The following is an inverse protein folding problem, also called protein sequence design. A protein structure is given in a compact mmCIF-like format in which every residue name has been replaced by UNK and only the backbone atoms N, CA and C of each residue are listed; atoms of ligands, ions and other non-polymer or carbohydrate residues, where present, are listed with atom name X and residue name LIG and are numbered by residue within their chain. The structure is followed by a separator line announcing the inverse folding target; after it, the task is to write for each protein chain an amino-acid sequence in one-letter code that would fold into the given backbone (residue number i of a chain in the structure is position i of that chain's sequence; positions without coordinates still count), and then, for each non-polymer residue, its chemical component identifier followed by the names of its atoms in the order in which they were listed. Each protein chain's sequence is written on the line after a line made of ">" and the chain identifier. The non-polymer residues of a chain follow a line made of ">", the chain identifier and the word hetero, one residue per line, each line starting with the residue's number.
data_IF_213330635430
#
_entry.id   IF_213330635430
#
_cell.length_a   1.000
_cell.length_b   1.000
_cell.length_c   1.000
_cell.angle_alpha   90.00
_cell.angle_beta   90.00
_cell.angle_gamma   90.00
#
_symmetry.space_group_name_H-M   'P 1'
#
loop_
_entity.id
_entity.type
_entity.pdbx_description
1 polymer ?
#
# COMPACT_ATOMS: atom_id res chain seq x y z
N UNK A 1 5.34 -10.63 -10.07
CA UNK A 1 4.10 -11.30 -9.08
C UNK A 1 2.92 -11.67 -9.48
N UNK A 2 2.32 -12.75 -8.99
CA UNK A 2 0.29 -12.84 -9.79
C UNK A 2 -0.41 -11.41 -9.25
N UNK A 3 0.01 -10.42 -9.06
CA UNK A 3 -0.52 -9.69 -8.31
C UNK A 3 -1.10 -8.31 -8.88
N UNK A 4 -0.80 -8.04 -10.45
CA UNK A 4 -1.16 -7.23 -10.88
C UNK A 4 -2.65 -6.91 -10.90
N UNK A 5 -3.82 -5.59 -11.09
CA UNK A 5 -5.14 -5.59 -11.14
C UNK A 5 -5.40 -6.25 -9.97
N UNK A 6 -4.78 -6.58 -8.71
CA UNK A 6 -5.42 -7.12 -7.38
C UNK A 6 -5.32 -5.91 -6.42
N UNK A 7 -6.91 -5.90 -5.53
CA UNK A 7 -6.64 -5.54 -4.58
C UNK A 7 -5.73 -5.65 -3.46
N UNK A 8 -5.25 -4.56 -2.22
CA UNK A 8 -4.31 -4.54 -1.58
C UNK A 8 -4.67 -3.84 -0.68
N UNK A 9 -4.85 -4.15 0.75
CA UNK A 9 -4.77 -3.38 1.87
C UNK A 9 -3.86 -3.36 2.57
N UNK A 10 -3.09 -2.37 3.01
CA UNK A 10 -2.18 -2.22 4.03
C UNK A 10 -2.12 -0.99 5.26
N UNK A 11 -2.09 -2.02 6.42
CA UNK A 11 -2.02 -1.10 7.71
C UNK A 11 -0.47 -0.20 7.55
N UNK A 12 -0.63 0.65 8.15
CA UNK A 12 0.76 1.81 8.23
C UNK A 12 1.40 2.33 7.44
N UNK A 13 0.12 2.34 5.98
CA UNK A 13 0.59 2.66 4.62
C UNK A 13 1.16 3.94 4.63
N UNK A 14 1.16 5.04 5.69
CA UNK A 14 1.13 6.85 5.41
C UNK A 14 2.13 6.86 4.81
N UNK A 15 3.43 6.33 5.82
CA UNK A 15 4.49 6.26 6.39
C UNK A 15 5.95 5.89 6.10
N UNK A 16 7.03 5.81 6.16
CA UNK A 16 7.72 5.24 6.16
C UNK A 16 7.74 3.58 5.17
N UNK A 17 7.92 2.46 6.10
CA UNK A 17 7.83 1.23 5.31
C UNK A 17 6.60 0.78 4.49
N UNK A 18 5.74 1.15 5.18
CA UNK A 18 4.32 0.94 4.52
C UNK A 18 3.87 1.93 3.71
N UNK A 19 4.54 2.77 3.13
CA UNK A 19 4.59 4.03 2.43
C UNK A 19 5.18 3.74 0.73
N UNK A 20 6.62 2.84 1.53
CA UNK A 20 7.25 2.52 0.70
C UNK A 20 6.64 1.13 -0.26
N UNK A 21 5.90 0.43 0.12
CA UNK A 21 5.30 -1.18 -0.40
C UNK A 21 4.27 -0.49 -1.47
N UNK A 22 3.34 0.45 -0.18
CA UNK A 22 2.12 1.31 -1.13
C UNK A 22 2.54 1.73 -2.70
N UNK A 23 3.50 2.58 -3.11
CA UNK A 23 3.87 3.12 -3.59
C UNK A 23 4.54 1.71 -4.79
N UNK A 24 5.67 0.83 -4.52
CA UNK A 24 5.78 0.20 -5.66
C UNK A 24 4.60 -0.94 -6.03
N UNK A 25 3.66 -1.34 -4.93
CA UNK A 25 2.21 -2.02 -5.46
C UNK A 25 1.57 -1.16 -6.33
N UNK A 26 1.37 -0.05 -6.38
CA UNK A 26 0.95 0.85 -7.66
C UNK A 26 1.66 1.00 -8.74
N UNK A 27 2.99 0.57 -8.77
CA UNK A 27 3.85 0.53 -10.11
C UNK A 27 3.22 -0.78 -10.29
N UNK A 28 2.60 -1.79 -9.61
CA UNK A 28 2.81 -3.17 -10.22
C UNK A 28 0.81 -3.04 -10.56
N UNK A 29 0.40 -1.71 -10.84
CA UNK A 29 -1.11 -1.86 -11.22
C UNK A 29 -1.88 -2.47 -10.20
N UNK A 30 -1.91 -2.88 -9.05
CA UNK A 30 -2.76 -2.81 -7.92
C UNK A 30 -3.34 -1.95 -7.38
N UNK A 31 -4.82 -2.13 -7.27
CA UNK A 31 -5.09 -0.86 -6.36
C UNK A 31 -5.22 -1.26 -4.93
N UNK A 32 -4.72 -0.30 -4.28
CA UNK A 32 -3.82 0.03 -3.13
C UNK A 32 -5.07 0.81 -1.83
N UNK A 33 -5.67 -0.17 -0.91
CA UNK A 33 -6.08 0.51 0.04
C UNK A 33 -4.86 0.80 1.35
N UNK A 34 -5.04 2.26 1.91
CA UNK A 34 -4.47 2.23 2.94
C UNK A 34 -5.17 1.91 4.30
N UNK A 35 -4.84 1.82 5.58
CA UNK A 35 -5.47 2.21 6.72
C UNK A 35 -4.76 2.72 7.61
N UNK A 36 -4.67 3.69 7.80
CA UNK A 36 -3.33 4.16 8.92
C UNK A 36 -3.82 5.38 10.13
N UNK A 37 -3.24 5.50 10.84
CA UNK A 37 -3.50 6.04 12.04
C UNK A 37 -2.18 6.72 12.67
N UNK A 38 -2.59 7.96 12.98
CA UNK A 38 -1.37 8.67 13.32
C UNK A 38 -2.25 9.37 14.78
N UNK A 39 -1.61 8.90 15.40
CA UNK A 39 -1.79 9.72 16.97
C UNK A 39 -1.00 10.86 17.48
N UNK A 40 -0.02 11.15 16.50
CA UNK A 40 1.07 12.37 17.06
C UNK A 40 1.03 13.81 16.36
#
# INVERSE_FOLDING_TARGET
>A
MKIKDKVVVITGGAKGIGKAISLELLKEKCRVIILDIDKN
#
